data_IF_763801227265
#
_entry.id   IF_763801227265
#
_cell.length_a   1.000
_cell.length_b   1.000
_cell.length_c   1.000
_cell.angle_alpha   90.00
_cell.angle_beta   90.00
_cell.angle_gamma   90.00
#
_symmetry.space_group_name_H-M   'P 1'
#
loop_
_entity.id
_entity.type
_entity.pdbx_description
1 polymer ?
#
# COMPACT_ATOMS: atom_id res chain seq x y z
N UNK A 1 -19.69 36.08 -4.99
CA UNK A 1 -19.57 35.37 -3.89
C UNK A 1 -18.63 34.29 -4.22
N UNK A 2 -17.59 34.17 -3.48
CA UNK A 2 -16.72 32.72 -3.53
C UNK A 2 -16.45 32.63 -2.08
N UNK A 3 -16.54 30.90 -1.96
CA UNK A 3 -16.09 30.17 -0.81
C UNK A 3 -15.10 29.12 -0.76
N UNK A 4 -14.34 28.72 0.09
CA UNK A 4 -13.53 28.33 0.64
C UNK A 4 -14.47 26.66 0.88
N UNK A 5 -13.82 25.71 0.54
CA UNK A 5 -14.38 24.03 0.22
C UNK A 5 -14.05 24.36 1.40
N UNK A 6 -13.21 24.25 2.46
CA UNK A 6 -12.58 23.68 3.47
C UNK A 6 -12.87 23.89 4.94
N UNK A 7 -12.58 25.34 4.84
CA UNK A 7 -13.42 25.53 5.87
C UNK A 7 -14.69 26.40 6.39
N UNK A 8 -14.89 26.94 4.62
CA UNK A 8 -16.50 27.68 4.69
C UNK A 8 -16.53 28.77 4.61
N UNK A 9 -15.28 29.22 4.63
CA UNK A 9 -15.18 31.11 4.49
C UNK A 9 -15.50 31.46 3.61
N UNK A 10 -16.53 32.58 3.58
CA UNK A 10 -17.37 33.26 2.64
C UNK A 10 -16.80 34.34 2.19
N UNK A 11 -16.31 34.94 1.07
CA UNK A 11 -16.03 36.37 0.56
C UNK A 11 -17.16 36.95 -0.55
N UNK A 12 -18.27 37.94 -0.38
CA UNK A 12 -19.34 38.52 -1.05
C UNK A 12 -18.60 39.26 -2.26
N UNK A 13 -17.12 40.13 -2.03
CA UNK A 13 -16.92 41.36 -2.42
C UNK A 13 -15.48 40.94 -3.06
N UNK A 14 -15.46 39.69 -4.37
CA UNK A 14 -14.21 39.43 -3.91
C UNK A 14 -13.36 39.96 -5.32
N UNK A 15 -12.63 40.85 -5.01
CA UNK A 15 -11.37 41.84 -5.58
C UNK A 15 -10.19 41.19 -5.35
N UNK A 16 -9.21 41.21 -6.11
CA UNK A 16 -7.82 41.34 -6.13
C UNK A 16 -7.30 41.64 -4.81
N UNK A 17 -7.61 42.43 -4.44
CA UNK A 17 -7.06 42.84 -2.82
C UNK A 17 -8.02 42.29 -1.73
N UNK A 18 -8.97 41.29 -1.26
CA UNK A 18 -9.52 40.77 -0.44
C UNK A 18 -8.54 39.90 0.49
N UNK A 19 -8.69 40.51 1.99
CA UNK A 19 -7.71 40.23 3.05
C UNK A 19 -7.90 38.60 3.27
N UNK A 20 -9.35 38.06 2.53
CA UNK A 20 -10.02 36.72 2.63
C UNK A 20 -8.91 35.53 1.98
N UNK A 21 -8.64 36.21 0.49
CA UNK A 21 -8.33 35.01 -0.49
C UNK A 21 -7.45 35.86 -1.23
N UNK A 22 -6.42 35.16 -1.29
CA UNK A 22 -5.42 35.25 -2.42
C UNK A 22 -5.58 34.62 -3.77
N UNK A 23 -5.51 35.12 -4.73
CA UNK A 23 -5.91 34.87 -6.00
C UNK A 23 -4.68 34.50 -6.78
N UNK A 24 -4.45 33.28 -7.61
CA UNK A 24 -3.27 33.10 -8.03
C UNK A 24 -3.29 33.78 -9.35
N UNK A 25 -2.17 33.74 -10.10
CA UNK A 25 -1.58 34.63 -11.14
C UNK A 25 -2.43 34.33 -11.99
N UNK A 26 -2.69 33.97 -12.55
CA UNK A 26 -3.72 33.15 -13.95
C UNK A 26 -5.57 33.29 -13.27
N UNK A 27 -5.76 33.63 -11.86
CA UNK A 27 -7.44 33.79 -11.68
C UNK A 27 -7.88 32.46 -11.83
N UNK A 28 -7.64 31.11 -11.85
CA UNK A 28 -8.09 29.42 -12.07
C UNK A 28 -7.89 29.18 -10.58
N UNK A 29 -7.84 29.99 -9.50
CA UNK A 29 -8.29 29.74 -7.97
C UNK A 29 -7.83 30.91 -7.26
N UNK A 30 -7.76 30.36 -5.49
CA UNK A 30 -7.64 31.38 -4.74
C UNK A 30 -6.56 30.15 -3.68
N UNK A 31 -5.82 31.04 -2.41
CA UNK A 31 -5.86 30.31 -1.49
C UNK A 31 -6.46 30.80 -0.47
N UNK A 32 -6.97 30.30 0.53
CA UNK A 32 -8.00 31.00 1.74
C UNK A 32 -6.97 30.90 3.06
N UNK A 33 -6.74 32.15 3.36
CA UNK A 33 -5.76 33.11 4.62
C UNK A 33 -6.18 32.35 5.78
N UNK A 34 -7.53 31.56 5.85
CA UNK A 34 -7.64 30.93 6.91
C UNK A 34 -7.69 29.51 7.36
N UNK A 35 -7.27 29.28 6.16
CA UNK A 35 -6.77 27.61 6.62
C UNK A 35 -5.64 26.97 5.46
N UNK A 36 -5.46 28.18 4.73
CA UNK A 36 -4.08 28.03 3.65
C UNK A 36 -4.43 26.42 2.46
N UNK A 37 -5.73 26.87 2.06
CA UNK A 37 -6.19 25.61 1.62
C UNK A 37 -6.48 26.16 -0.31
N UNK A 38 -6.06 25.67 -1.22
CA UNK A 38 -6.15 26.19 -2.39
C UNK A 38 -7.55 25.54 -2.83
N UNK A 39 -7.93 26.57 -3.61
CA UNK A 39 -9.89 26.44 -4.08
C UNK A 39 -9.82 27.02 -5.61
N UNK A 40 -9.87 25.95 -6.73
CA UNK A 40 -10.44 26.11 -8.31
C UNK A 40 -11.66 26.71 -8.20
N UNK A 41 -11.60 27.99 -8.92
CA UNK A 41 -12.61 28.81 -9.40
C UNK A 41 -13.46 28.38 -10.42
N UNK A 42 -13.18 27.07 -10.94
CA UNK A 42 -13.55 25.78 -12.21
C UNK A 42 -13.76 24.63 -10.74
N UNK A 43 -14.45 24.16 -10.73
CA UNK A 43 -14.70 22.87 -10.15
C UNK A 43 -14.30 21.76 -10.87
N UNK A 44 -14.60 21.71 -12.33
CA UNK A 44 -13.87 20.44 -13.26
C UNK A 44 -12.36 20.72 -13.14
N UNK A 45 -11.58 21.47 -12.83
CA UNK A 45 -9.94 21.89 -12.79
C UNK A 45 -9.45 20.68 -11.30
N UNK A 46 -10.33 20.78 -10.27
CA UNK A 46 -10.39 19.98 -9.46
C UNK A 46 -10.50 18.86 -9.62
N UNK A 47 -9.34 17.75 -10.07
CA UNK A 47 -8.83 16.51 -10.32
C UNK A 47 -8.35 15.63 -9.14
N UNK A 48 -7.86 15.78 -8.60
CA UNK A 48 -7.10 15.01 -7.85
C UNK A 48 -8.47 14.53 -6.36
N UNK A 49 -8.49 12.85 -6.50
CA UNK A 49 -9.28 12.80 -5.35
C UNK A 49 -8.53 12.10 -4.32
N UNK A 50 -9.17 11.88 -3.28
CA UNK A 50 -8.60 11.50 -1.91
C UNK A 50 -9.84 10.42 -1.87
N UNK A 51 -9.45 9.09 -1.44
CA UNK A 51 -10.64 8.17 -1.21
C UNK A 51 -10.04 7.59 0.21
N UNK A 52 -10.91 7.42 0.96
CA UNK A 52 -10.71 6.47 2.28
C UNK A 52 -11.31 4.92 2.45
N UNK A 53 -11.00 4.05 2.08
CA UNK A 53 -11.34 2.73 2.29
C UNK A 53 -11.33 2.15 3.55
N UNK A 54 -12.42 1.78 4.55
CA UNK A 54 -12.77 1.18 5.78
C UNK A 54 -13.36 0.03 5.54
N UNK A 55 -12.83 -1.15 5.54
CA UNK A 55 -13.07 -2.75 6.14
C UNK A 55 -13.44 -2.58 6.76
N UNK A 56 -15.08 -3.02 7.13
CA UNK A 56 -15.76 -3.39 8.32
C UNK A 56 -16.63 -4.29 8.15
N UNK A 57 -16.36 -5.26 9.19
CA UNK A 57 -17.02 -6.91 9.37
C UNK A 57 -18.75 -6.75 9.18
N UNK A 58 -18.76 -5.38 9.61
CA UNK A 58 -20.79 -5.54 9.40
C UNK A 58 -21.56 -5.17 8.50
N UNK A 59 -20.42 -4.82 7.30
CA UNK A 59 -20.98 -5.11 6.01
C UNK A 59 -21.22 -5.43 4.82
N UNK A 60 -22.03 -4.83 4.16
CA UNK A 60 -21.78 -6.61 2.97
C UNK A 60 -20.55 -6.61 2.23
N UNK A 61 -20.02 -7.55 1.91
CA UNK A 61 -18.77 -7.48 1.10
C UNK A 61 -19.43 -6.84 -0.78
N UNK A 62 -18.17 -6.92 -1.20
CA UNK A 62 -18.43 -6.33 -2.30
C UNK A 62 -18.15 -7.32 -3.52
N UNK A 63 -19.17 -7.77 -4.30
CA UNK A 63 -19.66 -9.13 -5.32
C UNK A 63 -19.10 -8.40 -6.67
N UNK A 64 -18.96 -7.47 -7.09
CA UNK A 64 -18.55 -7.12 -8.33
C UNK A 64 -17.20 -7.71 -8.94
N UNK A 65 -17.15 -8.12 -10.22
CA UNK A 65 -16.26 -8.41 -10.98
C UNK A 65 -15.85 -7.52 -11.53
N UNK A 66 -14.13 -7.19 -11.62
CA UNK A 66 -13.39 -6.50 -12.87
C UNK A 66 -13.91 -6.63 -14.35
N UNK A 67 -14.02 -6.07 -15.22
CA UNK A 67 -14.53 -6.07 -16.63
C UNK A 67 -13.29 -6.49 -17.13
N UNK A 68 -12.09 -6.81 -16.69
CA UNK A 68 -10.80 -7.26 -17.66
C UNK A 68 -10.58 -8.36 -16.31
N UNK A 69 -9.69 -9.08 -16.94
CA UNK A 69 -8.64 -10.76 -15.98
C UNK A 69 -7.67 -9.51 -15.05
N UNK A 70 -7.68 -10.18 -14.02
CA UNK A 70 -6.89 -9.30 -13.06
C UNK A 70 -6.41 -10.91 -12.15
N UNK A 71 -4.90 -11.07 -12.02
CA UNK A 71 -4.30 -11.86 -11.72
C UNK A 71 -4.32 -11.90 -9.85
N UNK A 72 -5.10 -12.02 -9.38
CA UNK A 72 -5.20 -11.91 -7.96
C UNK A 72 -4.64 -12.97 -7.13
N UNK A 73 -3.55 -13.63 -7.80
CA UNK A 73 -2.72 -14.67 -7.20
C UNK A 73 -1.15 -14.64 -7.59
N UNK A 74 -0.68 -13.35 -7.99
CA UNK A 74 0.70 -13.18 -8.70
C UNK A 74 1.70 -13.23 -7.49
N UNK A 75 1.36 -12.30 -6.13
CA UNK A 75 2.23 -12.01 -5.63
C UNK A 75 2.90 -13.58 -4.91
N UNK A 76 4.31 -13.48 -4.56
CA UNK A 76 4.11 -15.08 -3.80
C UNK A 76 3.89 -15.20 -2.50
N UNK A 77 3.68 -13.73 -1.60
CA UNK A 77 3.56 -13.56 -0.04
C UNK A 77 1.76 -14.13 -0.10
N UNK A 78 1.99 -14.31 1.46
CA UNK A 78 0.69 -14.46 2.29
C UNK A 78 0.97 -13.42 3.24
N UNK A 79 0.81 -12.31 3.01
CA UNK A 79 0.60 -11.19 4.10
C UNK A 79 -0.62 -10.29 4.37
N UNK A 80 -0.08 -10.59 5.89
CA UNK A 80 -1.61 -9.08 6.58
C UNK A 80 -2.35 -8.86 5.80
N UNK A 81 -3.26 -7.99 6.02
CA UNK A 81 -4.01 -7.10 5.24
C UNK A 81 -4.26 -7.72 3.51
N UNK A 82 -3.33 -8.50 3.10
CA UNK A 82 -3.07 -8.76 1.83
C UNK A 82 -4.40 -8.38 0.89
N UNK A 83 -4.87 -7.74 0.03
CA UNK A 83 -5.69 -6.56 -0.92
C UNK A 83 -6.40 -7.74 -1.80
N UNK A 84 -5.93 -9.00 -1.91
CA UNK A 84 -6.11 -10.23 -2.65
C UNK A 84 -7.60 -9.86 -3.22
N UNK A 85 -8.85 -10.23 -2.06
CA UNK A 85 -9.89 -10.39 -2.38
C UNK A 85 -10.88 -9.25 -2.92
N UNK A 86 -10.13 -7.73 -2.46
CA UNK A 86 -10.21 -6.33 -3.06
C UNK A 86 -10.30 -5.79 -4.02
N UNK A 87 -9.13 -7.00 -4.93
CA UNK A 87 -8.62 -6.32 -5.98
C UNK A 87 -9.74 -6.19 -6.99
N UNK A 88 -10.95 -6.13 -7.20
CA UNK A 88 -11.73 -6.45 -7.97
C UNK A 88 -12.48 -4.63 -7.95
N UNK A 89 -12.69 -4.42 -6.61
CA UNK A 89 -13.28 -2.99 -6.14
C UNK A 89 -12.31 -2.06 -6.41
N UNK A 90 -11.05 -2.57 -5.70
CA UNK A 90 -9.95 -1.32 -5.63
C UNK A 90 -9.54 -0.63 -7.35
N UNK A 91 -10.13 -1.68 -8.11
CA UNK A 91 -9.83 -1.47 -9.86
C UNK A 91 -10.50 -0.23 -10.24
N UNK A 92 -11.86 -0.66 -9.55
CA UNK A 92 -12.90 0.54 -9.90
C UNK A 92 -12.67 1.95 -8.79
N UNK A 93 -11.79 2.28 -8.24
CA UNK A 93 -11.53 3.28 -7.34
C UNK A 93 -10.35 3.77 -8.24
N UNK A 94 -9.60 3.27 -9.33
CA UNK A 94 -8.86 3.96 -10.02
C UNK A 94 -9.53 5.00 -10.81
N UNK A 95 -8.82 5.98 -10.88
CA UNK A 95 -9.02 7.38 -12.24
C UNK A 95 -8.16 6.99 -13.58
N UNK A 96 -8.55 6.68 -14.39
CA UNK A 96 -8.08 5.77 -16.17
C UNK A 96 -6.76 7.08 -16.43
N UNK A 97 -7.64 8.51 -15.96
CA UNK A 97 -5.88 9.65 -16.21
C UNK A 97 -5.04 9.42 -15.07
N UNK A 98 -5.08 8.92 -14.34
CA UNK A 98 -4.02 8.67 -13.04
C UNK A 98 -3.54 7.10 -13.20
N UNK A 99 -3.06 6.80 -14.06
CA UNK A 99 -2.55 5.14 -14.17
C UNK A 99 -1.08 5.32 -14.68
N UNK A 100 -0.47 6.42 -15.33
CA UNK A 100 0.70 6.44 -15.62
C UNK A 100 1.58 5.76 -14.52
N UNK A 101 1.95 6.51 -13.17
CA UNK A 101 2.02 5.63 -12.19
C UNK A 101 1.48 4.83 -11.18
N UNK A 102 1.62 4.20 -10.32
CA UNK A 102 1.05 3.75 -9.10
C UNK A 102 2.22 3.51 -7.50
N UNK A 103 2.11 3.75 -7.42
CA UNK A 103 3.14 3.95 -5.96
C UNK A 103 2.35 3.53 -4.55
N UNK A 104 3.13 2.23 -4.33
CA UNK A 104 2.57 1.91 -3.06
C UNK A 104 3.86 2.22 -1.83
N UNK A 105 3.49 3.06 -0.87
CA UNK A 105 4.33 3.37 0.34
C UNK A 105 4.25 2.31 1.30
N UNK A 106 3.55 1.09 1.37
CA UNK A 106 3.23 0.23 2.43
C UNK A 106 2.83 -1.14 1.69
N UNK A 107 3.87 -1.50 0.68
CA UNK A 107 3.64 -2.71 -0.45
C UNK A 107 3.21 -3.73 0.61
N UNK A 108 4.31 -4.04 1.45
CA UNK A 108 3.86 -5.71 1.91
C UNK A 108 4.06 -6.53 0.48
N UNK A 109 2.76 -7.34 1.06
CA UNK A 109 1.85 -8.32 -0.37
C UNK A 109 2.41 -7.76 -1.63
N UNK A 110 2.18 -6.58 -1.48
CA UNK A 110 1.66 -6.01 -2.75
C UNK A 110 0.22 -6.45 -3.86
N UNK A 111 -0.36 -7.53 -3.17
CA UNK A 111 -1.02 -8.17 -4.25
C UNK A 111 -2.15 -7.26 -5.39
N UNK A 112 -2.30 -6.28 -4.86
CA UNK A 112 -3.23 -5.45 -5.83
C UNK A 112 -2.53 -4.60 -6.54
N UNK A 113 -1.53 -3.96 -6.54
CA UNK A 113 -0.44 -3.42 -7.20
C UNK A 113 0.30 -4.14 -8.66
N UNK A 114 0.45 -5.56 -8.00
CA UNK A 114 1.05 -6.71 -9.26
C UNK A 114 -0.40 -6.88 -10.12
N UNK A 115 -1.29 -7.10 -9.27
CA UNK A 115 -2.54 -7.67 -10.46
C UNK A 115 -3.08 -6.16 -11.29
N UNK A 116 -2.62 -4.78 -11.32
CA UNK A 116 -2.83 -3.59 -11.89
C UNK A 116 -1.86 -3.51 -12.85
N UNK A 117 -0.80 -3.81 -12.56
CA UNK A 117 0.62 -3.94 -13.32
C UNK A 117 0.82 -5.09 -14.29
N UNK A 118 0.09 -5.95 -14.10
CA UNK A 118 0.24 -7.50 -14.86
C UNK A 118 -1.08 -7.59 -16.14
N UNK A 119 -2.32 -6.80 -15.49
CA UNK A 119 -3.29 -6.69 -16.76
C UNK A 119 -3.10 -5.23 -17.33
N UNK A 120 -1.77 -4.67 -17.45
CA UNK A 120 -2.00 -3.19 -18.09
C UNK A 120 -2.20 -2.17 -17.64
N UNK A 121 -2.99 -2.12 -16.54
CA UNK A 121 -4.02 -1.05 -16.13
C UNK A 121 -2.93 0.12 -15.77
N UNK A 122 -1.93 -0.01 -15.18
CA UNK A 122 -0.64 0.57 -14.76
C UNK A 122 0.25 0.77 -15.69
N UNK A 123 0.72 1.91 -15.56
CA UNK A 123 2.74 1.76 -16.96
C UNK A 123 3.20 1.76 -15.83
N UNK A 124 3.41 2.29 -14.76
CA UNK A 124 4.54 1.87 -13.96
C UNK A 124 4.58 1.30 -12.22
N UNK A 125 4.90 0.50 -11.81
CA UNK A 125 4.60 0.76 -10.66
C UNK A 125 5.83 0.69 -9.52
N UNK A 126 5.78 1.30 -8.28
CA UNK A 126 6.97 1.91 -7.44
C UNK A 126 6.40 1.27 -5.97
N UNK A 127 7.31 0.21 -5.46
CA UNK A 127 7.00 -0.39 -3.91
C UNK A 127 7.99 -0.26 -3.38
N UNK A 128 7.16 0.68 -2.62
CA UNK A 128 8.26 0.80 -1.18
C UNK A 128 7.94 -0.09 0.10
N UNK A 129 8.98 -0.25 1.22
CA UNK A 129 8.38 -0.60 2.39
C UNK A 129 9.46 -1.09 3.46
N UNK A 130 9.46 -0.08 4.35
CA UNK A 130 10.56 0.13 5.20
C UNK A 130 10.98 -1.19 5.95
N UNK A 131 10.28 -2.50 6.02
CA UNK A 131 10.78 -3.88 6.34
C UNK A 131 12.16 -3.82 5.38
N UNK A 132 12.81 -4.38 5.70
CA UNK A 132 14.40 -4.62 5.27
C UNK A 132 13.61 -6.10 4.65
N UNK A 133 13.14 -6.88 4.57
CA UNK A 133 12.92 -8.26 4.14
C UNK A 133 11.96 -8.06 3.36
N UNK A 134 10.88 -6.81 3.28
CA UNK A 134 10.36 -7.01 2.53
C UNK A 134 10.84 -6.27 1.19
N UNK A 135 11.52 -5.18 1.16
CA UNK A 135 12.15 -4.22 0.45
C UNK A 135 13.24 -5.24 -0.28
N UNK A 136 14.01 -6.03 0.58
CA UNK A 136 15.00 -7.07 -0.14
C UNK A 136 14.48 -7.89 -0.77
N UNK A 137 13.12 -8.56 -0.57
CA UNK A 137 12.35 -9.36 -1.57
C UNK A 137 11.81 -9.21 -2.46
N UNK A 138 11.59 -7.74 -2.54
CA UNK A 138 11.27 -7.23 -4.24
C UNK A 138 12.38 -6.52 -5.17
N UNK A 139 13.53 -6.09 -4.03
CA UNK A 139 14.70 -5.79 -4.60
C UNK A 139 15.01 -7.11 -5.50
N UNK A 140 15.59 -8.32 -5.02
CA UNK A 140 15.95 -9.55 -5.17
C UNK A 140 15.46 -10.25 -6.88
N UNK A 141 13.80 -9.92 -6.39
CA UNK A 141 12.94 -10.43 -7.96
C UNK A 141 13.38 -9.49 -8.90
N UNK A 142 13.60 -8.53 -8.69
CA UNK A 142 13.53 -6.92 -9.49
C UNK A 142 15.17 -7.35 -10.05
N UNK A 143 16.33 -7.57 -9.73
CA UNK A 143 17.43 -7.46 -10.06
C UNK A 143 18.34 -9.02 -10.15
N UNK A 144 18.14 -9.60 -9.45
CA UNK A 144 18.60 -11.15 -9.42
C UNK A 144 17.82 -12.25 -8.99
N UNK A 145 16.98 -12.52 -10.04
CA UNK A 145 15.82 -13.60 -9.09
C UNK A 145 16.20 -15.05 -9.08
N UNK A 146 17.28 -15.29 -10.03
CA UNK A 146 17.79 -16.59 -9.58
C UNK A 146 18.36 -16.92 -7.97
N UNK A 147 19.09 -15.96 -7.50
CA UNK A 147 19.57 -16.44 -6.17
C UNK A 147 18.24 -16.75 -5.16
N UNK A 148 17.15 -16.25 -5.57
CA UNK A 148 16.06 -16.89 -4.61
C UNK A 148 15.57 -18.03 -5.21
N UNK A 149 15.24 -18.25 -6.66
CA UNK A 149 14.68 -19.61 -7.44
C UNK A 149 15.79 -20.95 -7.34
N UNK A 150 16.99 -20.42 -7.67
CA UNK A 150 17.89 -21.81 -6.97
C UNK A 150 17.34 -22.18 -5.58
N UNK A 151 17.51 -21.14 -4.91
CA UNK A 151 17.06 -21.94 -3.27
C UNK A 151 15.55 -22.46 -3.08
N UNK A 152 14.69 -21.47 -4.10
CA UNK A 152 13.70 -22.48 -4.02
C UNK A 152 13.62 -24.05 -4.57
N UNK A 153 14.54 -24.33 -5.94
CA UNK A 153 14.30 -25.75 -6.44
C UNK A 153 15.57 -26.42 -5.86
N UNK A 154 16.74 -26.27 -4.95
CA UNK A 154 17.42 -26.96 -4.20
C UNK A 154 17.18 -27.52 -2.64
N UNK A 155 16.66 -26.19 -1.96
CA UNK A 155 15.80 -26.18 -0.79
C UNK A 155 14.51 -27.11 -0.18
N UNK A 156 14.32 -28.10 0.68
CA UNK A 156 13.13 -28.04 1.62
C UNK A 156 13.16 -27.52 2.39
N UNK A 157 12.36 -26.54 3.15
CA UNK A 157 12.81 -25.95 4.83
C UNK A 157 12.30 -27.22 5.42
N UNK A 158 12.63 -26.49 6.80
CA UNK A 158 12.90 -27.02 7.98
C UNK A 158 12.24 -26.27 9.54
N UNK A 159 11.87 -27.18 10.29
CA UNK A 159 11.46 -26.15 11.35
C UNK A 159 12.97 -25.40 12.11
N UNK A 160 14.10 -26.30 11.71
CA UNK A 160 15.33 -25.55 12.46
C UNK A 160 15.53 -24.32 11.00
N UNK A 161 15.03 -24.38 9.90
CA UNK A 161 15.59 -23.27 8.95
C UNK A 161 14.48 -22.11 9.30
N UNK A 162 13.29 -22.41 9.68
CA UNK A 162 12.03 -21.62 9.60
C UNK A 162 12.12 -20.83 11.25
N UNK A 163 12.91 -21.47 12.27
CA UNK A 163 13.41 -20.99 13.38
C UNK A 163 14.86 -19.45 13.15
N UNK A 164 15.55 -20.41 12.11
CA UNK A 164 16.94 -19.42 11.80
C UNK A 164 16.44 -17.95 11.41
N UNK A 165 15.47 -18.34 10.23
CA UNK A 165 15.02 -17.12 9.49
C UNK A 165 13.90 -16.16 10.16
N UNK A 166 13.28 -17.06 11.34
CA UNK A 166 12.55 -16.45 11.77
C UNK A 166 13.09 -15.22 13.14
N UNK A 167 14.37 -15.77 13.38
CA UNK A 167 15.41 -15.42 14.12
C UNK A 167 16.17 -13.93 14.01
N UNK A 168 16.41 -14.42 12.42
CA UNK A 168 17.22 -12.78 11.31
C UNK A 168 16.05 -11.89 11.37
N UNK A 169 14.87 -12.04 10.93
CA UNK A 169 13.99 -10.81 11.17
C UNK A 169 13.45 -10.04 12.66
N UNK A 170 13.57 -11.63 13.58
CA UNK A 170 13.51 -10.66 15.03
C UNK A 170 14.86 -9.59 15.73
N UNK A 171 15.90 -9.73 14.79
CA UNK A 171 16.84 -9.32 15.01
C UNK A 171 16.95 -7.91 14.02
N UNK A 172 16.28 -7.47 13.51
CA UNK A 172 16.28 -6.67 12.56
C UNK A 172 16.89 -6.75 11.47
N UNK A 173 17.23 -8.45 10.41
CA UNK A 173 18.08 -8.55 9.86
C UNK A 173 19.79 -8.11 9.68
N UNK A 174 19.78 -7.34 10.88
CA UNK A 174 21.62 -7.02 11.63
C UNK A 174 22.83 -8.32 11.21
N UNK A 175 23.46 -7.24 10.10
CA UNK A 175 24.57 -8.08 9.86
C UNK A 175 24.18 -9.31 8.62
N UNK A 176 23.30 -9.34 7.74
CA UNK A 176 22.34 -10.11 6.91
C UNK A 176 22.46 -9.51 5.71
N UNK A 177 23.09 -9.61 4.73
CA UNK A 177 22.68 -9.42 3.22
C UNK A 177 21.12 -9.43 2.48
N UNK A 178 21.45 -8.56 1.54
CA UNK A 178 19.84 -8.90 1.16
C UNK A 178 19.57 -10.00 0.42
N UNK A 179 19.71 -10.92 0.25
CA UNK A 179 19.59 -12.32 -0.82
C UNK A 179 18.88 -13.48 0.57
N UNK A 180 19.87 -12.99 1.10
CA UNK A 180 19.48 -13.77 2.94
C UNK A 180 17.88 -13.34 4.44
N UNK A 181 18.16 -11.90 3.69
CA UNK A 181 16.80 -11.47 4.16
C UNK A 181 15.66 -11.67 3.15
N UNK A 182 15.55 -11.50 2.17
CA UNK A 182 14.61 -12.21 0.99
C UNK A 182 14.00 -13.60 1.61
N UNK A 183 15.55 -14.17 1.21
CA UNK A 183 14.69 -15.43 1.82
C UNK A 183 14.12 -16.43 3.10
N UNK A 184 14.43 -15.36 4.14
CA UNK A 184 13.89 -15.40 5.05
C UNK A 184 12.93 -14.95 5.36
N UNK A 185 12.38 -14.06 4.89
CA UNK A 185 10.82 -13.23 4.82
C UNK A 185 10.03 -14.51 4.73
N UNK A 186 10.35 -14.29 3.13
CA UNK A 186 10.03 -16.06 2.14
C UNK A 186 9.53 -17.11 3.22
N UNK A 187 10.58 -17.72 3.62
CA UNK A 187 10.54 -19.02 4.16
C UNK A 187 9.57 -18.56 5.49
N UNK A 188 9.48 -17.51 6.26
CA UNK A 188 8.72 -17.45 7.62
C UNK A 188 7.47 -17.03 7.18
N UNK A 189 7.11 -16.42 5.94
CA UNK A 189 6.14 -15.71 5.55
C UNK A 189 5.03 -17.07 4.74
N UNK A 190 6.10 -18.49 4.50
CA UNK A 190 5.08 -19.44 3.66
C UNK A 190 4.78 -20.51 4.57
N UNK A 191 5.95 -20.50 5.68
CA UNK A 191 5.81 -22.06 7.04
C UNK A 191 5.18 -21.15 8.19
N UNK A 192 4.53 -19.86 8.29
CA UNK A 192 4.21 -19.45 9.72
C UNK A 192 3.20 -19.61 9.65
N UNK A 193 2.13 -19.74 10.68
CA UNK A 193 0.68 -19.37 10.60
C UNK A 193 0.29 -17.80 10.31
N UNK A 194 -0.77 -18.03 9.22
CA UNK A 194 -1.60 -16.60 8.49
C UNK A 194 -0.03 -15.76 8.49
N UNK A 195 1.31 -16.37 8.27
CA UNK A 195 2.31 -15.50 7.03
C UNK A 195 2.98 -14.71 7.85
N UNK A 196 2.22 -14.44 9.52
CA UNK A 196 3.26 -13.06 10.50
C UNK A 196 4.79 -13.80 10.90
N UNK A 197 5.15 -13.02 10.85
CA UNK A 197 6.29 -13.04 11.03
C UNK A 197 7.03 -13.84 12.55
N UNK A 198 5.90 -13.05 13.77
CA UNK A 198 6.49 -13.84 14.90
C UNK A 198 5.47 -14.89 15.52
N UNK A 199 4.32 -15.52 14.33
CA UNK A 199 3.48 -16.97 14.83
C UNK A 199 4.76 -17.62 14.56
N UNK A 200 4.27 -19.10 15.09
CA UNK A 200 4.61 -20.08 14.81
C UNK A 200 4.24 -21.04 13.88
N UNK A 201 5.55 -21.98 13.61
CA UNK A 201 5.59 -22.60 11.97
C UNK A 201 4.02 -23.22 12.17
N UNK A 202 3.44 -23.26 10.56
CA UNK A 202 2.29 -24.00 10.47
C UNK A 202 2.95 -25.68 10.77
N UNK A 203 1.40 -26.10 11.42
CA UNK A 203 1.70 -27.81 11.78
C UNK A 203 1.96 -27.96 13.57
N UNK A 204 2.57 -26.74 14.19
CA UNK A 204 3.05 -26.44 15.80
C UNK A 204 5.19 -26.46 15.34
N UNK A 205 5.10 -26.09 16.76
CA UNK A 205 6.55 -26.12 17.05
C UNK A 205 7.31 -26.99 17.04
N UNK A 206 7.00 -28.42 17.22
CA UNK A 206 7.98 -29.62 16.69
C UNK A 206 6.84 -30.71 15.71
N UNK A 207 5.79 -29.94 14.86
CA UNK A 207 4.81 -30.38 13.92
C UNK A 207 5.10 -31.12 12.84
N UNK A 208 4.33 -32.58 11.89
CA UNK A 208 4.62 -33.16 11.23
C UNK A 208 4.96 -32.37 10.10
N UNK A 209 6.19 -32.62 9.10
CA UNK A 209 6.82 -32.13 8.00
C UNK A 209 5.49 -31.85 6.88
N UNK A 210 4.62 -32.67 6.93
CA UNK A 210 3.67 -32.25 5.96
C UNK A 210 2.75 -31.14 5.90
N UNK A 211 2.52 -30.75 7.23
CA UNK A 211 2.03 -29.81 7.97
C UNK A 211 2.61 -28.56 7.82
N UNK A 212 3.64 -28.45 8.05
CA UNK A 212 4.94 -27.50 7.78
C UNK A 212 5.01 -27.13 6.84
N UNK A 213 4.73 -27.85 5.80
CA UNK A 213 5.49 -27.70 4.08
C UNK A 213 3.66 -27.57 2.98
N UNK A 214 2.45 -27.14 4.36
CA UNK A 214 1.17 -27.56 3.24
C UNK A 214 0.84 -26.21 2.66
N UNK A 215 1.91 -24.78 2.69
CA UNK A 215 1.86 -23.83 1.67
C UNK A 215 3.25 -23.44 1.24
N UNK A 216 4.34 -24.70 1.38
CA UNK A 216 5.31 -24.13 0.43
C UNK A 216 5.30 -25.28 -0.57
N UNK A 217 5.18 -24.16 -1.99
CA UNK A 217 5.11 -24.82 -3.44
C UNK A 217 6.27 -24.03 -4.01
N UNK A 218 7.32 -24.74 -3.99
CA UNK A 218 7.90 -24.29 -4.68
C UNK A 218 7.99 -23.74 -5.75
N UNK A 219 7.43 -24.69 -6.79
CA UNK A 219 7.26 -24.61 -8.48
C UNK A 219 6.52 -23.67 -9.05
N UNK A 220 5.09 -22.89 -8.02
CA UNK A 220 4.47 -22.05 -8.15
C UNK A 220 5.47 -20.37 -7.62
N UNK A 221 5.87 -20.84 -6.94
CA UNK A 221 6.74 -19.53 -6.34
C UNK A 221 7.36 -19.00 -7.46
N UNK A 222 8.21 -19.87 -7.84
CA UNK A 222 9.22 -20.04 -9.21
C UNK A 222 8.29 -18.86 -10.28
N UNK A 223 7.49 -20.18 -10.53
CA UNK A 223 6.24 -19.57 -11.91
C UNK A 223 6.29 -18.22 -11.48
N UNK A 224 6.15 -17.43 -10.64
CA UNK A 224 5.46 -15.96 -9.61
C UNK A 224 6.79 -15.38 -10.01
N UNK A 225 7.74 -15.37 -9.53
CA UNK A 225 8.98 -14.96 -9.12
C UNK A 225 9.28 -14.87 -10.62
N UNK A 226 9.20 -15.47 -11.65
CA UNK A 226 9.86 -15.60 -12.91
C UNK A 226 9.21 -14.53 -13.92
N UNK A 227 7.82 -14.50 -13.39
CA UNK A 227 6.28 -13.70 -13.71
C UNK A 227 6.63 -11.97 -13.47
N UNK A 228 7.06 -12.01 -12.18
CA UNK A 228 7.35 -10.59 -11.68
C UNK A 228 8.71 -10.15 -12.15
N UNK A 229 9.50 -10.69 -12.73
CA UNK A 229 11.07 -10.07 -13.06
C UNK A 229 10.47 -9.90 -14.28
N UNK A 230 10.00 -10.84 -15.21
CA UNK A 230 9.70 -10.11 -16.81
C UNK A 230 8.54 -9.02 -16.73
N UNK A 231 8.24 -8.75 -15.67
CA UNK A 231 7.90 -6.95 -15.33
C UNK A 231 8.64 -5.89 -14.86
N UNK A 232 9.97 -6.28 -14.43
CA UNK A 232 10.57 -5.74 -13.38
C UNK A 232 11.31 -4.34 -14.34
N UNK A 233 11.17 -4.01 -15.30
CA UNK A 233 11.58 -2.43 -16.21
C UNK A 233 10.72 -2.18 -15.80
N UNK A 234 9.33 -2.23 -15.66
CA UNK A 234 8.15 -1.51 -14.83
C UNK A 234 8.00 -0.87 -13.65
N UNK A 235 9.42 -1.97 -13.06
CA UNK A 235 8.78 -1.74 -11.39
C UNK A 235 10.28 -1.14 -10.59
N UNK A 236 10.12 0.06 -9.75
CA UNK A 236 10.59 0.93 -8.78
C UNK A 236 10.47 0.18 -7.49
N UNK A 237 11.75 0.04 -7.13
CA UNK A 237 11.96 -0.31 -5.57
C UNK A 237 12.64 0.10 -4.96
N UNK A 238 11.99 1.03 -3.24
CA UNK A 238 12.48 1.44 -2.38
C UNK A 238 12.51 0.82 -0.83
N UNK A 239 13.23 1.81 -0.41
CA UNK A 239 13.16 1.12 1.67
C UNK A 239 13.37 2.96 1.81
N UNK A 240 12.24 3.97 1.11
CA UNK A 240 11.92 5.40 1.96
C UNK A 240 11.32 5.18 3.42
N UNK A 241 11.27 6.30 4.22
CA UNK A 241 10.16 6.90 5.20
C UNK A 241 8.54 6.55 4.22
N UNK A 242 7.79 5.98 4.99
CA UNK A 242 6.63 6.34 3.54
C UNK A 242 6.21 7.87 3.52
N UNK A 243 6.19 8.60 4.37
CA UNK A 243 5.79 10.49 4.39
C UNK A 243 6.80 11.20 3.66
N UNK A 244 7.73 10.82 3.46
CA UNK A 244 9.13 11.00 2.58
C UNK A 244 8.53 10.71 0.96
N UNK A 245 8.34 9.35 1.15
CA UNK A 245 8.03 9.17 -0.25
C UNK A 245 6.57 9.98 -1.19
N UNK A 246 5.39 9.53 0.12
CA UNK A 246 4.19 10.24 -0.21
C UNK A 246 3.91 11.95 -0.71
N UNK A 247 5.16 12.65 0.23
CA UNK A 247 5.38 13.88 -0.19
C UNK A 247 6.03 14.19 -1.66
N UNK A 248 6.68 13.13 -1.75
CA UNK A 248 7.65 13.78 -3.33
C UNK A 248 6.44 12.97 -4.24
N UNK A 249 6.04 11.77 -4.21
CA UNK A 249 5.43 11.46 -5.33
C UNK A 249 4.06 12.28 -5.16
N UNK A 250 3.52 13.02 -4.39
CA UNK A 250 2.31 13.49 -4.54
C UNK A 250 1.95 14.38 -5.51
N UNK A 251 3.12 14.73 -6.16
CA UNK A 251 3.00 15.80 -6.88
C UNK A 251 3.28 15.54 -8.74
N UNK A 252 3.26 13.86 -9.01
CA UNK A 252 2.75 13.58 -10.14
C UNK A 252 1.95 13.22 -10.39
N UNK A 253 1.07 14.24 -11.44
CA UNK A 253 -0.59 14.41 -12.02
C UNK A 253 -0.86 13.16 -12.74
N UNK A 254 -0.17 12.41 -13.01
CA UNK A 254 -0.79 11.09 -13.62
C UNK A 254 -0.63 9.84 -13.32
N UNK A 255 -0.44 9.95 -11.69
CA UNK A 255 -0.38 8.90 -10.28
C UNK A 255 -1.31 9.13 -9.77
N UNK A 256 -1.30 7.68 -9.01
CA UNK A 256 -2.10 7.53 -8.22
C UNK A 256 -1.22 6.63 -6.72
N UNK A 257 -1.57 7.14 -5.60
CA UNK A 257 -0.69 6.94 -4.37
C UNK A 257 -1.42 5.46 -3.76
N UNK A 258 -1.39 4.98 -3.84
CA UNK A 258 -1.99 3.40 -3.07
C UNK A 258 -1.43 3.06 -1.50
N UNK A 259 -2.54 3.54 -0.19
CA UNK A 259 -1.85 3.70 0.96
C UNK A 259 -2.27 2.73 1.92
N UNK A 260 -1.58 1.61 2.01
CA UNK A 260 -2.54 0.52 2.86
C UNK A 260 -1.50 0.47 4.25
N UNK A 261 -1.51 1.39 5.04
CA UNK A 261 -0.46 1.30 6.36
C UNK A 261 -0.90 0.18 7.18
N UNK A 262 0.04 0.18 8.39
CA UNK A 262 -0.54 -1.21 9.31
C UNK A 262 -1.49 -0.45 10.46
N UNK A 263 -2.35 -1.76 10.56
CA UNK A 263 -3.88 -1.56 11.20
C UNK A 263 -3.59 -1.15 12.95
N UNK A 264 -3.99 0.09 13.28
CA UNK A 264 -4.25 0.56 14.87
C UNK A 264 -3.82 -0.50 15.66
N UNK A 265 -5.02 -1.73 15.71
CA UNK A 265 -5.25 -2.16 16.72
C UNK A 265 -4.02 -3.67 16.94
N UNK A 266 -4.33 -4.15 15.67
CA UNK A 266 -3.59 -5.44 14.91
C UNK A 266 -2.11 -4.98 14.72
N UNK A 267 -1.88 -4.16 14.18
CA UNK A 267 -0.20 -3.73 13.56
C UNK A 267 0.52 -4.38 14.30
N UNK A 268 0.96 -3.64 15.83
CA UNK A 268 2.41 -4.80 16.05
C UNK A 268 2.78 -6.27 16.43
N UNK A 269 1.05 -6.88 16.14
CA UNK A 269 0.91 -8.15 16.10
C UNK A 269 1.41 -9.01 14.89
N UNK A 270 0.89 -8.07 13.51
CA UNK A 270 0.61 -8.56 12.25
C UNK A 270 2.35 -8.29 11.69
N UNK A 271 3.01 -7.01 11.98
CA UNK A 271 3.50 -6.25 10.88
C UNK A 271 4.99 -6.46 12.33
N UNK A 272 6.47 -6.88 11.43
CA UNK A 272 7.50 -6.40 12.00
C UNK A 272 7.98 -5.18 12.36
N UNK A 273 7.64 -3.94 11.05
CA UNK A 273 7.47 -2.58 11.79
C UNK A 273 5.63 -2.05 11.40
N UNK A 274 5.74 -1.62 12.54
CA UNK A 274 4.05 -0.56 12.70
C UNK A 274 3.92 0.62 13.06
N UNK A 275 2.56 1.04 13.02
CA UNK A 275 2.74 2.22 13.86
C UNK A 275 2.13 2.65 15.02
N UNK A 276 2.12 3.44 15.79
CA UNK A 276 2.01 3.89 16.78
C UNK A 276 0.65 4.68 16.40
N UNK A 277 0.17 5.21 17.40
CA UNK A 277 -1.33 6.41 17.36
C UNK A 277 -0.28 7.43 16.65
N UNK A 278 0.73 8.42 17.08
CA UNK A 278 1.23 9.79 16.61
C UNK A 278 1.39 9.19 14.89
N UNK A 279 2.23 8.00 14.71
CA UNK A 279 2.41 7.99 13.19
C UNK A 279 0.88 7.86 12.35
N UNK A 280 0.12 7.59 13.12
CA UNK A 280 -1.37 7.35 11.91
C UNK A 280 -2.04 9.19 12.04
N UNK A 281 -1.88 9.92 12.92
CA UNK A 281 -1.97 11.33 12.78
C UNK A 281 -0.80 11.91 12.27
N UNK A 282 0.37 11.50 11.89
CA UNK A 282 1.31 12.11 11.32
C UNK A 282 0.77 12.15 9.67
N UNK A 283 0.30 10.76 9.20
CA UNK A 283 0.11 10.32 8.09
C UNK A 283 -1.33 11.42 7.69
N UNK A 284 -2.19 11.50 8.41
CA UNK A 284 -3.12 12.12 8.11
C UNK A 284 -3.20 13.66 8.13
N UNK A 285 -1.95 14.34 8.65
CA UNK A 285 -1.84 15.55 8.41
C UNK A 285 -1.05 15.67 7.11
N UNK A 286 -0.22 14.71 6.67
CA UNK A 286 0.45 15.15 5.43
C UNK A 286 -0.72 15.03 4.59
N UNK A 287 -1.49 14.14 4.53
CA UNK A 287 -2.98 13.53 3.76
C UNK A 287 -3.78 15.03 3.75
N UNK A 288 -4.08 15.07 4.50
CA UNK A 288 -4.94 16.50 4.27
C UNK A 288 -4.28 17.77 3.96
N UNK A 289 -3.26 18.35 4.27
CA UNK A 289 -2.35 19.42 3.56
C UNK A 289 -1.53 18.83 2.39
N UNK A 290 -1.72 17.91 1.97
CA UNK A 290 -1.44 17.49 0.42
C UNK A 290 -2.52 18.04 -0.46
N UNK A 291 -3.97 17.52 0.08
CA UNK A 291 -4.61 17.40 -0.64
C UNK A 291 -5.52 18.96 -0.82
N UNK A 292 -5.23 19.70 0.23
CA UNK A 292 -5.68 20.94 0.71
C UNK A 292 -5.12 21.69 -0.42
N UNK A 293 -3.45 21.51 -1.14
CA UNK A 293 -2.44 22.04 -2.16
C UNK A 293 -2.99 21.96 -3.31
N UNK A 294 -2.58 22.59 -4.60
CA UNK A 294 -2.69 21.94 -5.51
C UNK A 294 -3.11 20.71 -5.99
N UNK A 295 -3.61 20.10 -7.60
CA UNK A 295 -4.02 18.66 -7.67
C UNK A 295 -2.74 18.33 -7.98
N UNK A 296 -2.54 17.19 -7.15
CA UNK A 296 -1.42 16.16 -7.81
C UNK A 296 -1.90 15.23 -7.73
N UNK A 297 -1.49 13.68 -7.29
CA UNK A 297 -2.13 12.63 -7.33
C UNK A 297 -2.98 11.66 -6.75
N UNK A 298 -3.71 11.15 -7.31
CA UNK A 298 -4.70 10.73 -6.70
C UNK A 298 -4.61 9.90 -5.36
N UNK A 299 -5.44 9.70 -4.27
CA UNK A 299 -5.16 9.28 -3.68
C UNK A 299 -5.95 8.10 -2.77
N UNK A 300 -5.40 6.94 -2.66
CA UNK A 300 -6.69 5.87 -2.15
C UNK A 300 -5.62 4.96 -1.04
N UNK A 301 -6.35 5.22 -0.06
CA UNK A 301 -5.76 5.29 1.51
C UNK A 301 -7.25 3.77 2.00
N UNK A 302 -6.42 2.52 2.57
CA UNK A 302 -7.29 1.40 3.31
C UNK A 302 -6.94 1.13 4.95
N UNK A 303 -8.02 0.93 5.42
CA UNK A 303 -8.20 0.76 6.62
C UNK A 303 -8.83 -0.43 6.85
N UNK A 304 -8.50 -1.42 8.27
CA UNK A 304 -9.86 -2.23 8.89
C UNK A 304 -10.44 -0.86 9.54
N UNK A 305 -11.66 -0.86 9.52
CA UNK A 305 -12.29 -0.07 10.45
C UNK A 305 -12.04 0.28 12.08
N UNK A 306 -12.06 1.39 12.43
CA UNK A 306 -11.44 1.70 13.82
C UNK A 306 -12.23 3.24 13.71
N UNK A 307 -13.02 3.27 15.00
CA UNK A 307 -13.62 4.66 15.03
C UNK A 307 -12.22 5.82 15.22
N UNK A 308 -11.60 5.71 15.46
CA UNK A 308 -10.34 6.65 15.64
C UNK A 308 -9.77 7.23 13.90
N UNK A 309 -9.88 6.41 13.03
CA UNK A 309 -9.35 6.13 11.62
C UNK A 309 -10.78 7.14 10.95
N UNK A 310 -11.74 6.38 11.35
CA UNK A 310 -13.25 7.38 10.84
C UNK A 310 -13.80 8.80 11.10
N UNK A 311 -12.78 8.87 12.57
CA UNK A 311 -13.10 10.29 13.18
C UNK A 311 -12.00 11.05 12.75
N UNK A 312 -10.54 10.99 12.51
CA UNK A 312 -9.97 11.65 12.29
C UNK A 312 -9.75 12.34 10.86
N UNK A 313 -10.38 11.65 9.59
CA UNK A 313 -10.17 12.60 8.53
C UNK A 313 -10.98 12.97 8.20
N UNK A 314 -10.82 14.47 7.72
CA UNK A 314 -11.82 15.34 7.02
C UNK A 314 -11.98 15.40 5.33
N UNK A 315 -11.23 15.11 5.08
CA UNK A 315 -11.59 15.43 3.57
C UNK A 315 -11.92 14.04 2.72
N UNK A 316 -11.57 13.18 3.00
CA UNK A 316 -11.55 11.63 1.69
C UNK A 316 -13.20 11.53 1.79
N UNK A 317 -13.19 10.86 0.35
CA UNK A 317 -15.12 10.56 -0.09
C UNK A 317 -14.50 9.16 0.86
N UNK A 318 -15.41 8.72 2.24
CA UNK A 318 -15.42 7.57 2.94
C UNK A 318 -15.84 6.50 2.28
N UNK A 319 -15.43 5.46 2.53
CA UNK A 319 -16.51 4.51 2.17
C UNK A 319 -16.24 3.30 2.95
N UNK A 320 -17.53 2.20 3.32
CA UNK A 320 -16.96 1.25 3.94
C UNK A 320 -17.56 0.00 3.11
N UNK A 321 -16.89 -0.99 3.42
CA UNK A 321 -17.01 -2.08 2.67
C UNK A 321 -16.91 -3.65 3.45
N UNK A 322 -17.66 -4.18 3.38
CA UNK A 322 -17.39 -5.67 4.01
C UNK A 322 -16.09 -6.27 3.89
N UNK A 323 -15.73 -6.75 4.91
CA UNK A 323 -14.60 -7.33 5.24
C UNK A 323 -14.35 -8.62 5.18
N UNK A 324 -13.88 -9.38 3.92
CA UNK A 324 -13.22 -10.73 3.83
C UNK A 324 -11.92 -11.31 3.47
N UNK A 325 -11.94 -11.93 5.15
CA UNK A 325 -10.62 -12.27 4.61
C UNK A 325 -10.49 -13.95 3.88
N UNK A 326 -8.70 -13.51 3.63
CA UNK A 326 -7.67 -14.60 2.84
C UNK A 326 -8.10 -15.74 4.05
N UNK A 327 -8.78 -16.73 4.23
CA UNK A 327 -8.60 -18.01 5.23
C UNK A 327 -7.74 -18.76 4.96
#
# INVERSE_FOLDING_TARGET
MVSCRFCGLTCSNVTRDSLEFDFDEFNTGFWCNACEGFNYLDSAADKHRFILILEDKTKENYIKKAGIKLNKRLSPFRYPGGKSKLIDYLYYQLNKRKTQKLVSAYSGGSSFELAMLDAGVINQLHLNDIDMGIYSFWWVIKHMPFALINRLRENLPTHKEFYRCQKIIKQNYIGVDMVEAAWAVLVVNRLAYSGIYNANPLGGKNGPKEKLLSRWNPNELVKRIEHIHGLSDRIEVTQLNALELIEEEYWLNESTLFLDPPYVKAGKELYNCYYTENDHWELNSLLEMLHMCFAGSDIILTYDYNKMIDSMYNYPDIKHIGRTYSI
#
